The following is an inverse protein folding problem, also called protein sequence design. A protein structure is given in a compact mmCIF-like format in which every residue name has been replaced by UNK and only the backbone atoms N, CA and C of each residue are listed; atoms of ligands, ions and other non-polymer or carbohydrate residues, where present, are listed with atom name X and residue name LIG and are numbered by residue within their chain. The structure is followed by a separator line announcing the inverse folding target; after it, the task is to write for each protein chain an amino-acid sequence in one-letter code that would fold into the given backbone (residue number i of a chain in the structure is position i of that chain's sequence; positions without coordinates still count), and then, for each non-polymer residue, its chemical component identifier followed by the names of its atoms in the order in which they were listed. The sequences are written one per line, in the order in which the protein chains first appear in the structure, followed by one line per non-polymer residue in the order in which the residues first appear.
data_IF_874586789601
#
_entry.id   IF_874586789601
#
_cell.length_a   1.000
_cell.length_b   1.000
_cell.length_c   1.000
_cell.angle_alpha   90.00
_cell.angle_beta   90.00
_cell.angle_gamma   90.00
#
_symmetry.space_group_name_H-M   'P 1'
#
loop_
_entity.id
_entity.type
_entity.pdbx_description
1 polymer ?
#
# COMPACT_ATOMS: atom_id res chain seq x y z
N UNK A 1 -15.93 13.81 -13.83
CA UNK A 1 -14.97 12.53 -12.89
C UNK A 1 -13.73 12.25 -12.90
N UNK A 2 -13.60 11.53 -12.02
CA UNK A 2 -12.62 11.82 -11.28
C UNK A 2 -11.39 10.32 -11.73
N UNK A 3 -10.78 10.01 -12.82
CA UNK A 3 -9.86 9.24 -12.72
C UNK A 3 -8.12 9.07 -11.78
N UNK A 4 -8.48 7.71 -11.45
CA UNK A 4 -6.98 7.71 -10.89
C UNK A 4 -5.65 7.86 -11.79
N UNK A 5 -4.65 7.91 -11.16
CA UNK A 5 -3.40 8.25 -11.96
C UNK A 5 -2.95 6.72 -11.80
N UNK A 6 -2.38 6.04 -12.69
CA UNK A 6 -1.91 4.44 -12.55
C UNK A 6 -0.52 4.41 -12.63
N UNK A 7 0.27 5.77 -12.85
CA UNK A 7 1.37 6.02 -13.54
C UNK A 7 2.38 5.33 -13.13
N UNK A 8 3.45 4.28 -12.74
CA UNK A 8 4.58 4.11 -11.64
C UNK A 8 5.03 5.13 -11.51
N UNK A 9 5.24 4.92 -10.11
CA UNK A 9 6.69 6.01 -9.67
C UNK A 9 7.57 5.06 -8.83
N UNK A 10 8.93 5.23 -9.55
CA UNK A 10 9.89 5.32 -8.40
C UNK A 10 10.13 6.03 -6.94
N UNK A 11 10.06 5.37 -5.73
CA UNK A 11 10.08 5.78 -4.56
C UNK A 11 11.44 5.75 -4.28
N UNK A 12 12.53 6.56 -3.86
CA UNK A 12 13.70 6.22 -3.18
C UNK A 12 13.75 5.72 -2.05
N UNK A 13 14.63 5.11 -1.51
CA UNK A 13 14.43 4.31 0.14
C UNK A 13 15.33 5.75 1.22
N UNK A 14 16.22 6.59 0.20
CA UNK A 14 16.94 7.48 0.87
C UNK A 14 16.74 8.62 0.36
N UNK A 15 16.62 9.40 0.41
CA UNK A 15 16.48 11.24 -0.64
C UNK A 15 17.09 12.30 0.58
N UNK A 16 17.89 12.61 -0.35
CA UNK A 16 19.03 13.78 0.12
C UNK A 16 18.09 15.02 -0.56
N UNK A 17 17.94 16.25 0.19
CA UNK A 17 17.00 17.41 -0.45
C UNK A 17 17.49 18.39 0.67
N UNK A 18 18.03 19.51 -0.06
CA UNK A 18 19.15 20.61 0.60
C UNK A 18 19.96 19.86 1.84
N UNK A 19 20.09 20.19 2.84
CA UNK A 19 20.88 19.90 4.16
C UNK A 19 20.19 18.77 4.91
N UNK A 20 19.18 18.06 4.34
CA UNK A 20 18.28 17.08 5.25
C UNK A 20 18.26 15.49 4.51
N UNK A 21 18.81 14.58 5.09
CA UNK A 21 18.40 13.46 4.51
C UNK A 21 16.97 12.59 5.28
N UNK A 22 16.37 12.07 4.63
CA UNK A 22 15.08 11.34 4.40
C UNK A 22 15.35 10.14 4.18
N UNK A 23 14.96 9.10 5.27
CA UNK A 23 14.86 7.78 5.14
C UNK A 23 13.40 7.17 4.92
N UNK A 24 12.91 6.55 3.38
CA UNK A 24 11.71 5.80 3.41
C UNK A 24 11.14 5.01 4.81
N UNK A 25 10.65 5.78 5.43
CA UNK A 25 9.78 4.70 6.65
C UNK A 25 8.57 3.70 6.53
N UNK A 26 7.80 3.94 5.88
CA UNK A 26 6.78 3.31 4.83
C UNK A 26 5.81 3.75 3.69
N UNK A 27 4.83 3.19 3.14
CA UNK A 27 4.38 3.31 1.82
C UNK A 27 2.85 3.10 2.61
N UNK A 28 1.82 3.55 1.94
CA UNK A 28 0.75 3.29 1.94
C UNK A 28 0.33 3.22 0.27
N UNK A 29 -0.60 1.56 -0.02
CA UNK A 29 -0.63 1.51 -1.11
C UNK A 29 -1.94 1.68 -1.24
N UNK A 30 -2.74 2.25 -2.50
CA UNK A 30 -4.62 1.98 -2.73
C UNK A 30 -4.17 0.84 -3.99
N UNK A 31 -5.12 0.28 -3.82
CA UNK A 31 -5.36 -0.57 -5.21
C UNK A 31 -6.91 -0.42 -5.71
N UNK A 32 -7.51 -0.66 -6.69
CA UNK A 32 -8.82 -0.25 -7.39
C UNK A 32 -8.85 1.07 -7.50
N UNK A 33 -10.15 1.09 -7.69
CA UNK A 33 -10.54 3.25 -8.57
C UNK A 33 -10.62 3.94 -7.33
N UNK A 34 -11.01 5.16 -7.86
CA UNK A 34 -11.13 6.43 -7.15
C UNK A 34 -12.45 6.21 -6.17
N UNK A 35 -13.47 5.63 -6.14
CA UNK A 35 -14.63 5.20 -5.75
C UNK A 35 -14.39 4.15 -5.07
N UNK A 36 -13.93 3.04 -5.47
CA UNK A 36 -13.90 1.73 -4.59
C UNK A 36 -12.43 0.89 -4.45
N UNK A 37 -11.60 0.69 -3.41
CA UNK A 37 -10.71 0.37 -3.15
C UNK A 37 -10.31 -0.63 -2.12
N UNK A 38 -8.87 -0.66 -2.07
CA UNK A 38 -8.17 -1.32 -0.97
C UNK A 38 -7.20 -0.62 -0.48
N UNK A 39 -6.88 -0.63 1.13
CA UNK A 39 -5.65 0.36 1.25
C UNK A 39 -4.60 -0.79 1.96
N UNK A 40 -3.27 -0.52 1.55
CA UNK A 40 -2.60 -1.95 2.40
C UNK A 40 -1.62 -0.71 2.76
N UNK A 41 -0.65 -0.61 3.88
CA UNK A 41 0.75 -0.33 4.19
C UNK A 41 1.83 -1.13 3.98
N UNK A 42 2.88 -0.75 3.73
CA UNK A 42 4.35 -1.33 4.38
C UNK A 42 4.87 -0.76 4.95
N UNK A 43 5.66 -0.91 5.96
CA UNK A 43 6.25 0.21 7.09
C UNK A 43 7.93 -0.95 7.44
N UNK A 44 8.62 -0.33 7.82
CA UNK A 44 10.10 -0.75 8.30
C UNK A 44 9.78 -0.83 9.55
N UNK A 45 9.85 -2.11 10.23
CA UNK A 45 9.96 -2.05 11.91
C UNK A 45 11.41 -1.55 12.24
N UNK A 46 11.39 -0.75 13.09
CA UNK A 46 12.71 -0.37 14.14
C UNK A 46 13.37 -1.46 14.79
N UNK A 47 12.38 -2.52 15.40
CA UNK A 47 13.12 -3.26 16.43
C UNK A 47 14.36 -4.44 15.15
N UNK A 48 13.89 -4.77 14.30
CA UNK A 48 14.74 -5.77 13.33
C UNK A 48 14.88 -5.32 11.98
N UNK A 49 14.61 -3.90 11.53
CA UNK A 49 14.73 -3.56 10.53
C UNK A 49 14.43 -4.24 8.98
N UNK A 50 13.20 -5.21 9.15
CA UNK A 50 12.57 -5.33 8.10
C UNK A 50 11.63 -4.86 7.61
N UNK A 51 10.96 -5.57 6.31
CA UNK A 51 9.74 -4.78 6.08
C UNK A 51 8.48 -5.82 6.14
N UNK A 52 7.43 -4.72 6.71
CA UNK A 52 6.17 -5.75 6.90
C UNK A 52 5.13 -5.00 6.14
N UNK A 53 4.18 -6.12 5.31
CA UNK A 53 2.92 -5.55 4.81
C UNK A 53 1.56 -5.63 6.23
N UNK A 54 0.81 -4.78 6.28
CA UNK A 54 -0.20 -5.01 6.71
C UNK A 54 -1.62 -5.01 6.38
N UNK A 55 -2.31 -6.01 5.72
CA UNK A 55 -3.53 -5.87 4.89
C UNK A 55 -4.95 -6.24 5.84
N UNK A 56 -5.66 -5.31 6.27
CA UNK A 56 -6.20 -5.12 7.53
C UNK A 56 -6.19 -5.95 8.72
N UNK A 57 -6.50 -7.82 9.05
CA UNK A 57 -5.93 -7.98 10.27
C UNK A 57 -4.32 -8.63 9.94
N UNK A 58 -4.23 -8.74 8.48
CA UNK A 58 -3.39 -9.65 8.43
C UNK A 58 -1.43 -9.00 8.08
N UNK A 59 -0.56 -9.90 8.79
CA UNK A 59 0.63 -9.09 8.78
C UNK A 59 1.70 -9.97 8.35
N UNK A 60 2.22 -9.60 7.08
CA UNK A 60 3.22 -10.15 6.65
C UNK A 60 5.03 -9.84 6.40
N UNK A 61 5.82 -10.35 7.02
CA UNK A 61 6.97 -10.11 6.33
C UNK A 61 7.79 -10.60 5.37
N UNK A 62 8.00 -9.29 4.44
CA UNK A 62 8.42 -8.98 3.20
C UNK A 62 9.38 -9.52 2.43
N UNK A 63 9.58 -10.94 1.87
CA UNK A 63 11.13 -11.25 1.89
C UNK A 63 11.84 -10.53 0.93
N UNK A 64 13.52 -10.70 1.72
CA UNK A 64 14.30 -9.63 0.62
C UNK A 64 14.72 -10.36 -0.43
N UNK A 65 14.05 -10.93 -1.98
CA UNK A 65 14.88 -11.12 -2.95
C UNK A 65 16.51 -10.19 -3.20
N UNK A 66 17.26 -10.51 -3.49
CA UNK A 66 18.93 -9.93 -3.42
C UNK A 66 18.66 -8.68 -4.18
N UNK A 67 17.71 -7.52 -4.38
CA UNK A 67 17.54 -6.23 -4.84
C UNK A 67 16.52 -6.13 -3.86
N UNK A 68 17.52 -5.96 -2.12
CA UNK A 68 16.61 -4.70 -1.35
C UNK A 68 16.33 -3.35 -1.83
N UNK A 69 15.73 -2.98 -2.67
CA UNK A 69 14.57 -1.83 -2.55
C UNK A 69 13.22 -2.20 -2.04
N UNK A 70 12.97 -1.07 -2.20
CA UNK A 70 11.01 -1.01 -1.59
C UNK A 70 10.65 -0.85 -2.98
N UNK A 71 10.64 -1.14 -4.26
CA UNK A 71 10.62 -1.29 -5.53
C UNK A 71 9.24 -2.35 -6.12
N UNK A 72 8.45 -1.53 -5.84
CA UNK A 72 7.49 -2.21 -7.13
C UNK A 72 7.12 -3.78 -6.86
N UNK A 73 7.51 -3.97 -6.17
CA UNK A 73 6.53 -5.74 -5.99
C UNK A 73 5.46 -5.48 -5.64
N UNK A 74 4.66 -4.49 -5.36
CA UNK A 74 3.42 -4.15 -4.84
C UNK A 74 2.63 -4.33 -6.43
N UNK A 75 3.29 -4.00 -7.32
CA UNK A 75 2.54 -3.48 -8.79
C UNK A 75 2.44 -4.90 -9.47
N UNK A 76 2.97 -5.89 -9.36
CA UNK A 76 2.64 -7.26 -9.81
C UNK A 76 2.06 -8.28 -9.05
N UNK A 77 2.35 -8.03 -8.09
CA UNK A 77 1.17 -9.35 -6.59
C UNK A 77 -0.13 -8.43 -6.42
N UNK A 78 -0.08 -7.33 -6.86
CA UNK A 78 -1.79 -6.64 -6.95
C UNK A 78 -2.59 -7.25 -8.06
N UNK A 79 -1.29 -7.21 -9.39
CA UNK A 79 -2.16 -7.29 -10.67
C UNK A 79 -2.41 -9.03 -10.76
N UNK A 80 -1.72 -9.81 -10.15
CA UNK A 80 -2.22 -11.46 -9.74
C UNK A 80 -3.68 -11.60 -9.04
N UNK A 81 -3.62 -10.61 -7.30
CA UNK A 81 -4.52 -10.71 -6.31
C UNK A 81 -5.81 -10.24 -7.01
N UNK A 82 -5.94 -9.29 -7.84
CA UNK A 82 -7.12 -8.56 -8.59
C UNK A 82 -8.05 -9.33 -9.45
N UNK A 83 -7.60 -10.54 -10.02
CA UNK A 83 -8.46 -11.39 -11.27
C UNK A 83 -8.69 -12.82 -10.15
N UNK A 84 -8.64 -12.79 -9.08
CA UNK A 84 -9.28 -14.12 -8.43
C UNK A 84 -10.02 -13.97 -8.03
N UNK A 85 -10.84 -12.81 -7.42
CA UNK A 85 -12.02 -12.78 -6.45
C UNK A 85 -12.96 -11.74 -6.75
N UNK A 86 -13.77 -11.89 -8.03
CA UNK A 86 -15.03 -12.23 -8.30
C UNK A 86 -15.73 -12.95 -7.26
N UNK A 87 -16.24 -12.83 -6.14
CA UNK A 87 -17.63 -13.48 -5.60
C UNK A 87 -17.17 -13.46 -4.20
N UNK A 88 -17.18 -12.61 -3.61
CA UNK A 88 -17.75 -12.84 -2.30
C UNK A 88 -19.01 -11.33 -1.09
N UNK A 89 -19.89 -11.36 -1.03
CA UNK A 89 -20.46 -9.82 -0.95
C UNK A 89 -20.42 -9.93 0.88
N UNK A 90 -19.64 -9.15 1.55
CA UNK A 90 -19.59 -9.34 2.89
C UNK A 90 -20.57 -7.95 3.39
N UNK A 91 -20.98 -8.07 4.29
CA UNK A 91 -22.28 -7.12 5.12
C UNK A 91 -21.93 -6.30 5.58
N UNK A 92 -20.75 -5.97 6.00
CA UNK A 92 -19.89 -4.88 7.21
C UNK A 92 -19.67 -3.31 6.70
N UNK A 93 -20.52 -3.09 6.48
CA UNK A 93 -20.53 -1.88 5.72
C UNK A 93 -21.95 -1.21 5.83
N UNK A 94 -22.45 -0.87 7.20
CA UNK A 94 -23.46 0.35 7.45
C UNK A 94 -23.26 1.94 8.37
N UNK A 95 -23.62 2.78 8.02
CA UNK A 95 -23.41 4.28 8.79
C UNK A 95 -22.60 4.68 8.94
N UNK A 96 -22.23 5.71 8.64
CA UNK A 96 -22.22 7.04 8.90
C UNK A 96 -22.24 8.38 7.79
N UNK A 97 -23.54 8.28 8.03
CA UNK A 97 -24.29 9.75 7.18
C UNK A 97 -25.14 9.92 8.30
N UNK A 98 -25.07 10.80 9.35
CA UNK A 98 -25.79 12.24 9.97
C UNK A 98 -25.17 13.01 10.72
N UNK A 99 -24.56 13.64 10.59
CA UNK A 99 -24.13 15.55 11.20
C UNK A 99 -24.76 16.57 10.29
N UNK A 100 -25.63 16.82 10.18
CA UNK A 100 -26.47 18.15 9.76
C UNK A 100 -26.18 18.97 11.01
N UNK A 101 -25.76 19.54 10.49
CA UNK A 101 -25.80 21.75 11.26
C UNK A 101 -26.22 22.31 10.50
#
# INVERSE_FOLDING_TARGET
MGLKNHCPMDVPLHLSLQEQEYCLYAVINHSGSRFRGHYTAVSRSLTDNKWYCFDDRRVTEQRSGAHSKPQLEVSAALREAAEQNDQDKSPYYQETTKKKM
#
